data_IF_887462507191
#
_entry.id   IF_887462507191
#
_cell.length_a   1.000
_cell.length_b   1.000
_cell.length_c   1.000
_cell.angle_alpha   90.00
_cell.angle_beta   90.00
_cell.angle_gamma   90.00
#
_symmetry.space_group_name_H-M   'P 1'
#
loop_
_entity.id
_entity.type
_entity.pdbx_description
1 polymer ?
#
# COMPACT_ATOMS: atom_id res chain seq x y z
N UNK A 1 24.94 -23.18 -38.89
CA UNK A 1 24.89 -21.85 -39.12
C UNK A 1 23.11 -21.16 -38.42
N UNK A 2 22.54 -21.85 -39.32
CA UNK A 2 20.92 -21.14 -39.09
C UNK A 2 20.70 -21.22 -37.83
N UNK A 3 20.87 -22.76 -37.45
CA UNK A 3 20.13 -23.55 -36.16
C UNK A 3 20.89 -23.04 -34.67
N UNK A 4 21.97 -22.23 -34.79
CA UNK A 4 22.54 -21.57 -33.65
C UNK A 4 21.98 -19.82 -33.71
N UNK A 5 21.64 -19.29 -34.89
CA UNK A 5 20.90 -17.63 -34.66
C UNK A 5 19.62 -18.07 -34.08
N UNK A 6 19.04 -19.27 -34.64
CA UNK A 6 18.00 -19.64 -34.17
C UNK A 6 17.33 -19.63 -32.58
N UNK A 7 18.78 -20.29 -32.01
CA UNK A 7 18.54 -20.73 -30.57
C UNK A 7 18.67 -19.31 -29.31
N UNK A 8 19.66 -18.08 -30.38
CA UNK A 8 20.15 -17.29 -29.85
C UNK A 8 18.65 -16.22 -29.70
N UNK A 9 17.82 -16.18 -30.48
CA UNK A 9 16.83 -15.25 -30.35
C UNK A 9 15.73 -15.72 -29.63
N UNK A 10 15.51 -16.92 -29.32
CA UNK A 10 14.40 -17.81 -28.39
C UNK A 10 15.40 -17.28 -26.95
N UNK A 11 16.39 -17.58 -26.71
CA UNK A 11 17.34 -17.38 -25.32
C UNK A 11 16.95 -15.80 -25.36
N UNK A 12 17.32 -14.93 -26.01
CA UNK A 12 16.68 -13.51 -25.63
C UNK A 12 15.56 -12.90 -25.54
N UNK A 13 14.67 -14.06 -26.24
CA UNK A 13 13.02 -13.91 -26.36
C UNK A 13 12.54 -14.10 -24.10
N UNK A 14 13.20 -15.10 -23.93
CA UNK A 14 13.49 -15.29 -22.49
C UNK A 14 13.63 -14.75 -21.44
N UNK A 15 15.35 -14.28 -21.73
CA UNK A 15 15.48 -13.11 -21.16
C UNK A 15 14.94 -11.66 -21.46
N UNK A 16 14.07 -11.24 -21.64
CA UNK A 16 13.38 -10.18 -22.09
C UNK A 16 12.12 -10.20 -21.12
N UNK A 17 11.36 -11.59 -21.47
CA UNK A 17 10.32 -11.78 -20.39
C UNK A 17 10.75 -12.09 -19.24
N UNK A 18 11.48 -12.05 -18.62
CA UNK A 18 12.17 -12.46 -17.18
C UNK A 18 12.67 -10.72 -16.28
N UNK A 19 13.07 -10.34 -17.68
CA UNK A 19 13.02 -8.95 -17.18
C UNK A 19 12.35 -7.78 -16.97
N UNK A 20 11.15 -8.31 -17.45
CA UNK A 20 10.10 -7.47 -17.57
C UNK A 20 9.30 -7.88 -16.18
N UNK A 21 9.30 -8.94 -16.01
CA UNK A 21 8.80 -10.05 -15.02
C UNK A 21 9.39 -8.99 -13.34
N UNK A 22 10.40 -8.61 -13.33
CA UNK A 22 11.51 -8.12 -12.67
C UNK A 22 10.83 -6.74 -12.47
N UNK A 23 10.95 -5.97 -13.28
CA UNK A 23 10.46 -4.59 -13.46
C UNK A 23 9.00 -4.14 -13.33
N UNK A 24 8.14 -5.15 -13.42
CA UNK A 24 6.64 -5.18 -12.99
C UNK A 24 6.78 -5.31 -11.30
N UNK A 25 7.75 -6.38 -11.02
CA UNK A 25 7.80 -6.65 -9.68
C UNK A 25 8.15 -5.30 -9.01
N UNK A 26 9.28 -4.79 -9.21
CA UNK A 26 9.74 -3.47 -8.85
C UNK A 26 9.02 -2.25 -8.33
N UNK A 27 8.05 -2.16 -10.06
CA UNK A 27 7.32 -1.11 -10.22
C UNK A 27 6.07 -1.29 -8.95
N UNK A 28 5.18 -2.69 -8.74
CA UNK A 28 4.52 -2.97 -7.69
C UNK A 28 4.44 -2.19 -6.64
N UNK A 29 6.10 -2.69 -6.13
CA UNK A 29 6.39 -2.62 -4.66
C UNK A 29 6.76 -1.05 -4.23
N UNK A 30 6.73 -0.14 -5.47
CA UNK A 30 6.97 1.30 -5.48
C UNK A 30 6.25 2.31 -5.23
N UNK A 31 5.00 1.04 -6.25
CA UNK A 31 3.13 1.85 -5.43
C UNK A 31 2.74 1.61 -4.37
N UNK A 32 3.22 0.42 -3.72
CA UNK A 32 2.77 0.03 -2.30
C UNK A 32 3.45 0.50 -1.30
N UNK A 33 5.26 1.21 -1.55
CA UNK A 33 5.63 2.34 -0.77
C UNK A 33 4.98 3.51 -0.57
N UNK A 34 4.55 4.14 -2.27
CA UNK A 34 3.85 5.09 -2.01
C UNK A 34 2.29 5.28 -1.08
N UNK A 35 1.78 4.61 -0.87
CA UNK A 35 0.56 3.82 0.03
C UNK A 35 1.26 4.06 1.23
N UNK A 36 1.77 3.27 1.72
CA UNK A 36 2.15 2.91 3.11
C UNK A 36 2.70 4.78 3.54
N UNK A 37 3.48 5.29 2.80
CA UNK A 37 4.08 6.60 3.09
C UNK A 37 2.96 7.53 3.52
N UNK A 38 1.85 8.00 2.23
CA UNK A 38 0.61 8.31 2.70
C UNK A 38 0.26 7.97 4.23
N UNK A 39 -0.02 7.21 3.96
CA UNK A 39 -0.40 6.34 5.67
C UNK A 39 -0.02 7.03 6.45
N UNK A 40 1.67 7.04 6.72
CA UNK A 40 2.46 7.65 7.66
C UNK A 40 2.37 8.93 7.69
N UNK A 41 2.20 10.26 6.64
CA UNK A 41 2.21 11.06 6.86
C UNK A 41 0.84 11.68 7.19
N UNK A 42 -0.47 10.97 7.22
CA UNK A 42 -1.58 11.28 7.83
C UNK A 42 -1.87 10.82 9.36
N UNK A 43 -1.47 9.96 9.82
CA UNK A 43 -1.31 8.98 10.85
C UNK A 43 -0.05 8.86 11.99
N UNK A 44 1.23 9.46 11.89
CA UNK A 44 2.30 9.22 12.38
C UNK A 44 2.93 11.13 12.48
N UNK A 45 2.70 11.40 11.91
CA UNK A 45 2.77 12.85 11.44
C UNK A 45 1.68 13.21 12.24
N UNK A 46 2.10 13.51 13.70
CA UNK A 46 1.54 14.53 14.65
C UNK A 46 1.48 15.58 14.27
N UNK A 47 0.65 16.47 13.23
CA UNK A 47 0.21 17.48 12.16
C UNK A 47 -0.17 18.53 13.01
N UNK A 48 0.83 18.68 14.02
CA UNK A 48 1.17 19.95 15.11
C UNK A 48 0.56 21.50 14.39
N UNK A 49 0.69 21.64 12.63
CA UNK A 49 0.04 22.81 12.03
C UNK A 49 -1.40 22.49 11.55
N UNK A 50 -2.18 21.59 11.98
CA UNK A 50 -3.85 22.44 11.56
C UNK A 50 -4.07 23.07 13.28
N UNK A 51 -4.58 24.14 12.16
CA UNK A 51 -4.79 25.31 13.08
C UNK A 51 -6.36 24.62 13.82
N UNK A 52 -6.02 25.28 15.10
CA UNK A 52 -6.58 24.80 16.47
C UNK A 52 -8.73 24.43 16.73
N UNK A 53 -8.87 25.51 15.24
CA UNK A 53 -10.18 25.21 14.68
C UNK A 53 -10.57 24.01 14.01
N UNK A 54 -9.75 23.68 13.20
CA UNK A 54 -10.17 22.60 12.35
C UNK A 54 -9.96 20.96 12.75
N UNK A 55 -9.32 21.31 13.73
CA UNK A 55 -8.57 19.73 14.88
C UNK A 55 -9.93 18.69 15.41
N UNK A 56 -11.00 19.58 15.40
CA UNK A 56 -11.84 19.08 15.44
C UNK A 56 -12.58 17.96 14.60
N UNK A 57 -12.54 18.60 13.01
CA UNK A 57 -13.44 17.80 12.32
C UNK A 57 -12.43 16.89 11.45
N UNK A 58 -11.01 16.78 11.64
CA UNK A 58 -9.98 15.88 10.91
C UNK A 58 -9.14 14.95 12.05
N UNK A 59 -10.29 14.61 13.15
CA UNK A 59 -8.75 13.66 13.89
C UNK A 59 -8.44 12.32 13.35
N UNK A 60 -7.07 12.32 12.66
CA UNK A 60 -6.43 11.22 12.07
C UNK A 60 -5.92 10.55 13.97
N UNK A 61 -6.62 9.14 13.71
CA UNK A 61 -6.43 8.56 14.61
C UNK A 61 -4.56 8.10 14.96
N UNK A 62 -4.11 7.97 15.79
CA UNK A 62 -2.94 7.44 15.72
C UNK A 62 -2.48 5.96 15.72
N UNK A 63 -2.44 5.27 14.70
CA UNK A 63 -1.73 4.23 14.56
C UNK A 63 -0.68 3.55 14.72
N UNK A 64 0.12 4.36 15.21
CA UNK A 64 1.35 2.73 15.58
C UNK A 64 1.37 2.47 16.93
N UNK A 65 2.08 1.18 16.80
CA UNK A 65 2.06 0.30 17.55
C UNK A 65 0.59 -0.40 18.05
N UNK A 66 -0.56 -0.45 16.93
CA UNK A 66 -1.64 -0.76 17.19
C UNK A 66 -1.79 -1.94 16.95
N UNK A 67 -2.87 -2.46 17.57
CA UNK A 67 -3.11 -4.20 17.24
C UNK A 67 -3.47 -4.55 15.65
N UNK A 68 -3.25 -5.45 15.49
CA UNK A 68 -2.78 -5.97 13.76
C UNK A 68 -4.06 -6.30 14.02
N UNK A 69 -4.55 -6.86 14.03
CA UNK A 69 -6.07 -7.74 14.11
C UNK A 69 -7.52 -6.12 13.97
N UNK A 70 -7.37 -5.41 15.17
CA UNK A 70 -8.09 -4.06 15.01
C UNK A 70 -8.09 -3.69 13.53
N UNK A 71 -6.39 -3.20 13.49
CA UNK A 71 -6.26 -2.29 12.19
C UNK A 71 -6.98 -3.05 10.85
N UNK A 72 -6.69 -4.46 10.91
CA UNK A 72 -7.44 -5.25 9.58
C UNK A 72 -8.44 -4.88 9.60
N UNK A 73 -9.48 -5.65 10.80
CA UNK A 73 -10.83 -5.38 10.65
C UNK A 73 -11.16 -3.90 10.06
N UNK A 74 -10.75 -3.08 10.87
CA UNK A 74 -11.16 -1.93 10.75
C UNK A 74 -10.83 -1.47 9.06
N UNK A 75 -9.83 -1.24 8.60
CA UNK A 75 -9.82 -1.58 7.13
C UNK A 75 -10.79 -1.76 6.03
N UNK A 76 -11.22 -3.18 6.35
CA UNK A 76 -12.21 -4.27 5.55
C UNK A 76 -13.60 -3.56 6.17
N UNK A 77 -13.77 -3.16 7.59
CA UNK A 77 -15.00 -2.33 7.75
C UNK A 77 -15.26 -0.93 7.08
N UNK A 78 -14.47 -0.19 6.81
CA UNK A 78 -14.01 0.52 6.00
C UNK A 78 -14.36 0.36 4.25
N UNK A 79 -13.79 -0.47 3.94
CA UNK A 79 -13.76 -0.99 2.38
C UNK A 79 -15.09 -1.65 2.26
N UNK A 80 -15.70 -1.88 3.05
CA UNK A 80 -17.21 -2.86 2.91
C UNK A 80 -18.44 -1.83 3.02
N UNK A 81 -17.96 -0.23 3.75
CA UNK A 81 -18.86 0.72 4.22
C UNK A 81 -19.61 -0.02 5.41
N UNK A 82 -19.17 -0.52 6.51
CA UNK A 82 -19.62 -0.81 7.72
C UNK A 82 -19.61 0.32 8.55
N UNK A 83 -18.59 0.95 8.49
CA UNK A 83 -17.79 2.05 9.30
C UNK A 83 -17.57 3.45 8.63
N UNK A 84 -18.60 4.45 9.17
CA UNK A 84 -18.69 5.82 8.39
C UNK A 84 -17.50 6.28 8.27
N UNK A 85 -16.78 6.94 7.04
CA UNK A 85 -15.80 7.94 6.94
C UNK A 85 -15.49 8.09 5.58
N UNK A 86 -15.70 8.83 4.94
CA UNK A 86 -15.68 9.28 3.55
C UNK A 86 -14.34 8.88 3.27
N UNK A 87 -12.83 9.67 3.97
CA UNK A 87 -11.50 9.36 3.51
C UNK A 87 -11.41 7.87 3.79
N UNK A 88 -11.26 7.42 4.56
CA UNK A 88 -11.35 5.83 5.15
C UNK A 88 -11.92 5.05 4.02
N UNK A 89 -13.14 4.92 3.53
CA UNK A 89 -13.56 4.06 3.07
C UNK A 89 -12.98 4.34 1.53
N UNK A 90 -13.18 5.51 0.90
CA UNK A 90 -12.11 6.04 -0.11
C UNK A 90 -10.34 5.45 -0.19
N UNK A 91 -9.62 5.24 0.81
CA UNK A 91 -8.98 5.11 0.88
C UNK A 91 -8.71 3.45 0.57
N UNK A 92 -9.51 2.82 1.78
CA UNK A 92 -9.78 1.06 1.66
C UNK A 92 -10.21 0.54 1.18
N UNK A 93 -10.91 1.53 0.27
CA UNK A 93 -11.38 0.55 -1.10
C UNK A 93 -10.13 -0.09 -2.72
N UNK A 94 -9.26 1.36 -2.51
CA UNK A 94 -8.27 0.62 -3.01
C UNK A 94 -7.44 -0.08 -2.66
N UNK A 95 -7.26 -0.55 -1.80
CA UNK A 95 -6.47 -1.96 -1.16
C UNK A 95 -6.91 -3.25 -1.48
N UNK A 96 -6.46 -3.63 -1.79
CA UNK A 96 -6.41 -5.57 -1.20
C UNK A 96 -6.26 -6.33 -0.21
N UNK A 97 -6.63 -7.18 0.11
CA UNK A 97 -6.50 -7.56 1.41
C UNK A 97 -5.43 -8.16 2.00
N UNK A 98 -4.31 -8.56 1.14
CA UNK A 98 -3.09 -8.80 0.92
C UNK A 98 -2.22 -7.11 1.57
N UNK A 99 -2.64 -6.15 0.79
CA UNK A 99 -2.72 -4.89 1.55
C UNK A 99 -2.90 -4.42 2.46
N UNK A 100 -3.68 -4.76 2.87
CA UNK A 100 -4.25 -4.62 4.32
C UNK A 100 -3.92 -5.35 5.48
N UNK A 101 -3.33 -6.60 5.03
CA UNK A 101 -2.51 -7.17 6.25
C UNK A 101 -0.85 -6.58 6.42
N UNK A 102 -0.21 -6.25 4.77
CA UNK A 102 1.03 -5.84 5.41
C UNK A 102 0.82 -4.39 5.84
N UNK A 103 0.08 -3.43 5.82
CA UNK A 103 -0.23 -2.26 5.85
C UNK A 103 -0.36 -2.40 7.31
N UNK A 104 -1.30 -3.21 8.24
CA UNK A 104 -1.57 -3.78 9.90
C UNK A 104 -0.65 -4.23 10.39
N UNK A 105 0.74 -4.88 9.37
CA UNK A 105 1.74 -5.35 10.19
C UNK A 105 2.93 -4.15 10.49
N UNK A 106 2.66 -3.54 9.22
CA UNK A 106 3.88 -2.44 9.13
C UNK A 106 3.42 -1.39 10.54
N UNK A 107 2.12 -0.89 10.40
CA UNK A 107 1.86 0.07 11.82
C UNK A 107 2.48 -0.90 13.20
N UNK A 108 2.35 -1.87 13.65
CA UNK A 108 2.17 -2.51 14.56
C UNK A 108 3.85 -2.14 14.96
N UNK A 109 4.66 -2.55 13.88
CA UNK A 109 6.15 -2.58 13.98
C UNK A 109 6.81 -1.06 14.02
N UNK A 110 5.69 0.03 14.28
CA UNK A 110 6.28 1.66 14.35
C UNK A 110 5.82 1.15 15.47
#
# INVERSE_FOLDING_TARGET
MIILNFFKIIINIFFYNFKKKIFLKKMNNFFYFKKILLCFNCHLNNIKYYNFYLKNFFVSPIIKNQNIKYLQYSLIFYKNFKRNSIYMSFISNYLNYLEIFYISLFFKCL
#
